data_IF_619169179172
#
_entry.id   IF_619169179172
#
_cell.length_a   1.000
_cell.length_b   1.000
_cell.length_c   1.000
_cell.angle_alpha   90.00
_cell.angle_beta   90.00
_cell.angle_gamma   90.00
#
_symmetry.space_group_name_H-M   'P 1'
#
loop_
_entity.id
_entity.type
_entity.pdbx_description
1 polymer ?
#
# COMPACT_ATOMS: atom_id res chain seq x y z
N UNK A 1 5.61 -9.84 -28.15
CA UNK A 1 6.07 -8.90 -26.57
C UNK A 1 4.52 -9.29 -26.21
N UNK A 2 4.06 -9.97 -25.16
CA UNK A 2 2.95 -9.86 -24.83
C UNK A 2 3.28 -9.06 -23.23
N UNK A 3 2.57 -8.02 -23.10
CA UNK A 3 2.32 -7.55 -22.08
C UNK A 3 1.30 -7.21 -20.82
N UNK A 4 0.74 -8.42 -21.23
CA UNK A 4 -0.42 -8.89 -20.46
C UNK A 4 0.14 -9.01 -18.90
N UNK A 5 -0.49 -8.05 -17.60
CA UNK A 5 -0.43 -8.77 -16.70
C UNK A 5 -0.92 -10.42 -16.55
N UNK A 6 -0.27 -10.66 -15.24
CA UNK A 6 -0.84 -12.16 -15.08
C UNK A 6 -1.83 -12.07 -13.92
N UNK A 7 -2.93 -12.71 -14.16
CA UNK A 7 -3.73 -13.61 -13.54
C UNK A 7 -3.52 -12.79 -12.03
N UNK A 8 -2.99 -13.11 -11.46
CA UNK A 8 -2.80 -12.75 -10.08
C UNK A 8 -2.60 -11.41 -10.03
N UNK A 9 -1.57 -10.65 -10.34
CA UNK A 9 -1.72 -9.59 -10.78
C UNK A 9 -2.60 -8.30 -11.13
N UNK A 10 -3.43 -9.14 -12.01
CA UNK A 10 -4.95 -8.35 -12.07
C UNK A 10 -5.91 -8.68 -10.94
N UNK A 11 -5.62 -9.87 -10.35
CA UNK A 11 -6.72 -9.43 -8.77
C UNK A 11 -6.02 -9.01 -7.96
N UNK A 12 -4.72 -8.83 -7.64
CA UNK A 12 -3.82 -7.94 -6.77
C UNK A 12 -4.36 -6.28 -7.30
N UNK A 13 -4.11 -6.01 -8.47
CA UNK A 13 -4.66 -4.90 -8.69
C UNK A 13 -5.90 -4.33 -8.59
N UNK A 14 -6.84 -5.55 -8.66
CA UNK A 14 -8.39 -4.91 -8.38
C UNK A 14 -8.75 -5.09 -6.55
N UNK A 15 -7.93 -5.82 -5.99
CA UNK A 15 -8.33 -5.59 -4.87
C UNK A 15 -7.42 -4.27 -4.06
N UNK A 16 -6.52 -4.08 -4.62
CA UNK A 16 -5.85 -2.56 -3.96
C UNK A 16 -6.20 -1.31 -4.43
N UNK A 17 -7.05 -1.39 -6.03
CA UNK A 17 -7.79 -0.54 -6.40
C UNK A 17 -9.35 -0.11 -5.21
N UNK A 18 -9.79 -1.03 -5.56
CA UNK A 18 -10.92 -1.80 -4.34
C UNK A 18 -10.65 -1.13 -2.78
N UNK A 19 -9.41 -1.31 -2.61
CA UNK A 19 -9.25 -0.91 -1.06
C UNK A 19 -8.69 0.82 -1.04
N UNK A 20 -8.05 0.90 -2.07
CA UNK A 20 -8.14 2.49 -1.97
C UNK A 20 -9.31 3.45 -2.10
N UNK A 21 -10.21 3.12 -2.94
CA UNK A 21 -11.29 3.44 -3.31
C UNK A 21 -12.34 3.36 -2.07
N UNK A 22 -12.28 2.40 -0.94
CA UNK A 22 -13.41 2.18 0.11
C UNK A 22 -12.15 2.78 1.14
N UNK A 23 -11.11 2.77 1.36
CA UNK A 23 -10.51 3.52 2.45
C UNK A 23 -9.25 4.91 2.62
N UNK A 24 -8.95 4.71 0.84
CA UNK A 24 -7.47 5.10 0.91
C UNK A 24 -8.06 6.74 0.98
N UNK A 25 -9.04 6.97 -0.39
CA UNK A 25 -9.69 8.60 -1.05
C UNK A 25 -10.60 9.15 0.26
N UNK A 26 -11.34 8.41 0.60
CA UNK A 26 -12.34 9.01 1.70
C UNK A 26 -11.64 9.50 2.71
N UNK A 27 -10.46 8.86 3.25
CA UNK A 27 -9.92 9.19 4.68
C UNK A 27 -8.37 9.98 4.18
N UNK A 28 -8.10 10.49 3.32
CA UNK A 28 -7.44 11.98 3.04
C UNK A 28 -7.27 12.92 3.40
N UNK A 29 -8.51 13.62 3.72
CA UNK A 29 -8.69 14.94 5.09
C UNK A 29 -8.76 14.40 6.62
N UNK A 30 -9.22 13.12 6.86
CA UNK A 30 -9.00 12.67 8.06
C UNK A 30 -7.44 12.56 8.62
N UNK A 31 -6.73 12.01 7.66
CA UNK A 31 -5.16 12.13 7.74
C UNK A 31 -4.74 13.32 7.40
N UNK A 32 -4.98 14.37 7.11
CA UNK A 32 -4.55 15.88 6.67
C UNK A 32 -4.48 16.46 8.14
N UNK A 33 -6.22 16.13 8.50
CA UNK A 33 -6.44 17.06 9.56
C UNK A 33 -5.93 16.28 10.99
N UNK A 34 -5.57 15.15 11.21
CA UNK A 34 -4.94 14.25 12.25
C UNK A 34 -3.30 14.93 12.11
N UNK A 35 -2.54 15.10 10.89
CA UNK A 35 -1.46 15.87 10.97
C UNK A 35 -1.25 16.99 11.39
N UNK A 36 -2.25 17.79 10.99
CA UNK A 36 -2.58 19.21 11.31
C UNK A 36 -2.71 19.65 12.66
N UNK A 37 -3.67 19.13 13.36
CA UNK A 37 -3.49 19.03 14.75
C UNK A 37 -2.49 18.43 15.61
N UNK A 38 -1.98 17.68 15.31
CA UNK A 38 -0.72 17.70 15.96
C UNK A 38 0.77 18.36 15.93
N UNK A 39 0.27 19.78 15.16
CA UNK A 39 1.19 20.79 15.01
C UNK A 39 3.24 20.16 14.39
N UNK A 40 2.97 19.13 14.05
CA UNK A 40 4.09 18.37 13.58
C UNK A 40 3.78 17.95 11.64
N UNK A 41 4.43 18.09 11.16
CA UNK A 41 4.60 17.81 9.68
C UNK A 41 4.54 15.80 9.54
N UNK A 42 5.43 15.59 10.61
CA UNK A 42 6.05 14.34 10.45
C UNK A 42 5.23 13.37 11.21
N UNK A 43 3.98 14.01 12.04
CA UNK A 43 3.23 13.03 12.91
C UNK A 43 2.48 11.99 12.09
N UNK A 44 2.63 10.59 12.70
CA UNK A 44 2.02 9.54 12.75
C UNK A 44 0.46 9.71 12.80
N UNK A 45 -0.26 9.57 11.92
CA UNK A 45 -1.61 9.90 11.65
C UNK A 45 -2.59 8.32 12.39
N UNK A 46 -3.00 8.40 13.33
CA UNK A 46 -4.00 6.86 13.96
C UNK A 46 -4.88 6.57 12.95
N UNK A 47 -5.44 7.05 11.73
CA UNK A 47 -5.96 6.76 10.58
C UNK A 47 -5.07 5.42 9.93
N UNK A 48 -3.74 5.79 9.80
CA UNK A 48 -2.98 4.93 9.13
C UNK A 48 -2.96 3.50 9.54
N UNK A 49 -3.30 3.62 10.86
CA UNK A 49 -2.89 2.35 12.04
C UNK A 49 -4.02 1.47 11.66
N UNK A 50 -4.82 2.24 11.81
CA UNK A 50 -6.54 1.41 11.36
C UNK A 50 -6.43 0.82 10.36
N UNK A 51 -6.24 1.26 9.21
CA UNK A 51 -5.76 1.11 7.66
C UNK A 51 -4.69 0.18 7.81
N UNK A 52 -3.68 -0.18 7.79
CA UNK A 52 -2.86 -1.27 8.31
C UNK A 52 -3.64 -2.38 8.45
N UNK A 53 -4.52 -2.54 9.73
CA UNK A 53 -4.94 -3.33 10.53
C UNK A 53 -6.21 -4.38 9.19
N UNK A 54 -6.45 -3.48 8.54
CA UNK A 54 -7.70 -4.00 7.29
C UNK A 54 -6.99 -4.53 6.14
N UNK A 55 -5.31 -3.74 5.59
CA UNK A 55 -4.87 -4.14 4.49
C UNK A 55 -4.25 -5.51 5.14
N UNK A 56 -3.49 -5.76 6.18
CA UNK A 56 -3.73 -6.96 6.90
C UNK A 56 -4.56 -8.19 6.23
N UNK A 57 -5.67 -7.79 7.11
CA UNK A 57 -7.09 -8.63 6.76
C UNK A 57 -7.30 -9.29 5.47
N UNK A 58 -6.99 -8.09 4.45
CA UNK A 58 -7.48 -8.48 2.86
C UNK A 58 -6.26 -8.86 2.14
N UNK A 59 -5.02 -9.41 2.80
CA UNK A 59 -3.74 -9.47 2.25
C UNK A 59 -3.22 -8.84 1.37
N UNK A 60 -3.14 -7.53 1.52
CA UNK A 60 -2.66 -6.53 0.80
C UNK A 60 -1.50 -5.83 2.16
N UNK A 61 -0.36 -6.67 2.11
CA UNK A 61 0.64 -6.32 3.22
C UNK A 61 2.00 -7.21 2.81
N UNK A 62 3.47 -6.41 2.70
CA UNK A 62 4.39 -6.51 2.06
C UNK A 62 4.27 -7.24 0.51
N UNK A 63 3.50 -6.67 0.15
CA UNK A 63 3.60 -6.81 -1.06
C UNK A 63 4.88 -6.23 -2.45
N UNK A 64 5.72 -5.81 -1.58
CA UNK A 64 6.89 -5.52 -2.34
C UNK A 64 8.16 -6.94 -2.08
N UNK A 65 7.69 -8.01 -1.17
CA UNK A 65 8.64 -8.58 -0.58
C UNK A 65 8.56 -9.79 -1.66
N UNK A 66 9.60 -10.21 -2.08
CA UNK A 66 9.97 -11.85 -2.97
C UNK A 66 9.26 -13.02 -2.69
N UNK A 67 9.70 -13.18 -1.22
CA UNK A 67 9.38 -14.29 -0.11
C UNK A 67 7.89 -14.77 -0.03
N UNK A 68 7.69 -15.34 -0.37
CA UNK A 68 6.41 -16.32 -0.37
C UNK A 68 5.72 -16.61 1.15
N UNK A 69 6.95 -16.58 2.15
CA UNK A 69 6.17 -16.94 3.62
C UNK A 69 6.24 -15.59 4.10
N UNK A 70 6.67 -14.67 3.46
CA UNK A 70 6.82 -13.58 4.48
C UNK A 70 5.91 -11.95 3.68
N UNK A 71 5.63 -12.25 2.69
CA UNK A 71 5.71 -11.87 1.62
C UNK A 71 4.52 -12.03 0.37
N UNK A 72 4.60 -11.52 -0.73
CA UNK A 72 3.55 -11.61 -1.61
C UNK A 72 3.87 -12.58 -2.86
N UNK A 73 5.29 -12.39 -2.74
CA UNK A 73 6.03 -13.86 -3.63
C UNK A 73 6.07 -12.92 -5.30
N UNK A 74 5.81 -11.65 -5.26
CA UNK A 74 6.04 -10.96 -6.60
C UNK A 74 7.37 -10.42 -6.64
N UNK A 75 7.57 -10.73 -8.13
CA UNK A 75 9.00 -10.18 -9.04
C UNK A 75 8.57 -8.81 -8.83
N UNK A 76 9.58 -8.10 -9.17
CA UNK A 76 9.97 -6.75 -9.63
C UNK A 76 8.78 -5.85 -10.57
N UNK A 77 8.49 -6.87 -11.53
CA UNK A 77 7.87 -6.35 -13.01
C UNK A 77 6.49 -6.66 -12.51
N UNK A 78 6.28 -7.51 -11.65
CA UNK A 78 4.78 -7.98 -11.18
C UNK A 78 4.48 -6.78 -10.33
N UNK A 79 5.58 -6.01 -8.80
CA UNK A 79 4.86 -5.45 -8.41
C UNK A 79 4.63 -3.77 -8.63
N UNK A 80 5.79 -2.96 -9.65
CA UNK A 80 5.65 -2.34 -10.54
C UNK A 80 4.19 -1.53 -10.56
N UNK A 81 3.69 -1.80 -11.04
CA UNK A 81 2.06 -1.92 -11.16
C UNK A 81 1.25 -1.45 -10.11
N UNK A 82 1.16 -2.32 -8.88
CA UNK A 82 0.82 -1.94 -7.40
C UNK A 82 1.19 -1.10 -6.65
N UNK A 83 2.66 -0.65 -6.87
CA UNK A 83 3.68 0.18 -6.69
C UNK A 83 3.22 1.43 -6.83
N UNK A 84 2.64 1.64 -8.23
CA UNK A 84 2.24 2.61 -9.45
C UNK A 84 1.06 2.84 -7.84
N UNK A 85 -0.05 2.63 -8.26
CA UNK A 85 -1.22 2.21 -7.66
C UNK A 85 -1.38 3.00 -6.13
N UNK A 86 -0.53 2.62 -5.25
CA UNK A 86 0.09 3.35 -3.97
C UNK A 86 0.19 4.54 -3.87
N UNK A 87 1.33 4.71 -5.38
CA UNK A 87 1.95 6.01 -4.99
C UNK A 87 1.11 7.37 -5.42
N UNK A 88 -0.12 7.06 -5.40
CA UNK A 88 -1.55 8.45 -5.97
C UNK A 88 -1.70 8.88 -5.04
N UNK A 89 -1.03 8.17 -3.40
CA UNK A 89 -1.74 8.73 -2.13
C UNK A 89 0.03 8.80 -1.45
N UNK A 90 0.34 9.95 -0.94
CA UNK A 90 1.71 9.77 -0.57
C UNK A 90 2.16 9.01 0.84
N UNK A 91 1.02 9.17 1.41
CA UNK A 91 0.96 8.21 2.96
C UNK A 91 0.63 6.70 2.42
N UNK A 92 -0.18 6.40 1.28
CA UNK A 92 -1.04 4.84 1.16
C UNK A 92 0.13 3.90 1.12
N UNK A 93 0.78 3.85 0.67
CA UNK A 93 2.09 2.39 0.67
C UNK A 93 2.30 2.47 1.96
N UNK A 94 2.14 3.46 2.92
CA UNK A 94 2.66 2.77 4.32
C UNK A 94 1.81 1.96 5.12
N UNK A 95 0.28 2.24 4.49
CA UNK A 95 -1.36 1.19 4.76
C UNK A 95 -0.83 -0.38 4.57
N UNK A 96 0.03 -0.72 3.35
CA UNK A 96 0.52 -1.62 2.99
C UNK A 96 1.65 -2.52 3.63
N UNK A 97 2.87 -1.50 4.41
CA UNK A 97 4.14 -2.12 4.56
C UNK A 97 4.80 -2.14 3.23
N UNK A 98 4.61 -1.06 2.09
CA UNK A 98 4.82 -0.76 1.39
C UNK A 98 6.16 0.21 1.04
N UNK A 99 6.41 1.47 2.31
CA UNK A 99 6.40 2.59 2.43
C UNK A 99 8.44 2.49 2.29
N UNK A 100 8.99 3.34 2.29
CA UNK A 100 10.38 3.37 2.02
C UNK A 100 10.65 3.70 3.91
N UNK A 101 12.19 3.20 4.61
CA UNK A 101 12.74 2.52 4.41
C UNK A 101 12.97 0.77 3.90
N UNK A 102 11.53 0.49 4.24
CA UNK A 102 11.55 -0.97 4.39
C UNK A 102 11.10 -1.44 2.66
N UNK A 103 10.62 -1.35 1.84
CA UNK A 103 10.99 -1.66 0.49
C UNK A 103 12.63 -1.74 -0.04
N UNK A 104 13.27 -0.21 0.42
CA UNK A 104 14.63 -0.10 -0.10
C UNK A 104 15.48 -1.01 0.86
N UNK A 105 15.43 -1.77 1.92
CA UNK A 105 16.31 -2.47 2.66
C UNK A 105 16.18 -4.01 2.63
N UNK A 106 14.49 -4.49 2.47
CA UNK A 106 14.93 -5.64 2.20
C UNK A 106 14.02 -6.17 0.52
N UNK A 107 14.27 -5.79 -0.15
CA UNK A 107 14.11 -5.72 -1.38
C UNK A 107 15.95 -6.99 -1.82
#
# INVERSE_FOLDING_TARGET
MDFAYTEKVERLRKQLNDFMNRYIYPNEQTFHDQVAASGNPHHHAEIVDELKVKARAEGLWNLFLPDKEYGAGLTNLEYAPLAESMGRVAWSSEVFNCAAPDTGNME
#
